data_IF_113974965282
#
_entry.id   IF_113974965282
#
_cell.length_a   1.000
_cell.length_b   1.000
_cell.length_c   1.000
_cell.angle_alpha   90.00
_cell.angle_beta   90.00
_cell.angle_gamma   90.00
#
_symmetry.space_group_name_H-M   'P 1'
#
loop_
_entity.id
_entity.type
_entity.pdbx_description
1 polymer ?
#
# COMPACT_ATOMS: atom_id res chain seq x y z
N UNK A 1 -47.35 6.90 3.81
CA UNK A 1 -46.96 6.21 4.91
C UNK A 1 -45.32 6.64 6.05
N UNK A 2 -46.32 7.71 6.97
CA UNK A 2 -45.71 8.16 7.95
C UNK A 2 -44.76 7.11 8.90
N UNK A 3 -43.63 7.41 8.59
CA UNK A 3 -42.70 6.39 9.20
C UNK A 3 -42.42 7.29 10.50
N UNK A 4 -43.65 7.35 11.45
CA UNK A 4 -43.37 7.75 12.91
C UNK A 4 -42.30 7.40 13.82
N UNK A 5 -41.63 7.88 14.43
CA UNK A 5 -40.85 7.56 15.17
C UNK A 5 -41.02 6.28 16.63
N UNK A 6 -39.16 5.98 16.72
CA UNK A 6 -39.40 4.91 17.46
C UNK A 6 -38.00 4.65 17.84
N UNK A 7 -37.07 6.18 17.85
CA UNK A 7 -35.61 5.57 18.91
C UNK A 7 -34.66 6.93 18.49
N UNK A 8 -35.25 8.04 19.00
CA UNK A 8 -34.59 9.45 18.78
C UNK A 8 -34.06 9.15 20.88
N UNK A 9 -32.69 8.34 20.08
CA UNK A 9 -32.22 8.22 21.65
C UNK A 9 -30.97 9.93 21.46
N UNK A 10 -31.58 10.95 22.59
CA UNK A 10 -30.49 11.98 22.51
C UNK A 10 -29.30 12.16 21.99
N UNK A 11 -29.46 12.43 21.22
CA UNK A 11 -27.93 12.91 20.35
C UNK A 11 -26.73 13.21 21.35
N UNK A 12 -26.12 12.50 21.94
CA UNK A 12 -24.78 12.95 22.44
C UNK A 12 -24.05 14.16 22.01
N UNK A 13 -23.97 15.21 23.37
CA UNK A 13 -23.19 16.35 22.50
C UNK A 13 -21.83 16.48 22.93
N UNK A 14 -22.13 16.56 24.56
CA UNK A 14 -20.97 16.53 25.30
C UNK A 14 -20.54 14.92 26.02
N UNK A 15 -19.05 15.09 26.25
CA UNK A 15 -18.77 13.77 26.76
C UNK A 15 -18.26 14.48 28.07
N UNK A 16 -18.16 12.64 29.04
CA UNK A 16 -17.48 13.26 30.46
C UNK A 16 -16.33 13.98 30.90
N UNK A 17 -16.03 14.20 30.01
CA UNK A 17 -15.36 15.42 30.39
C UNK A 17 -15.20 16.94 30.38
N UNK A 18 -16.63 16.91 29.71
CA UNK A 18 -17.01 18.67 29.80
C UNK A 18 -16.67 19.13 27.88
N UNK A 19 -16.50 18.15 27.43
CA UNK A 19 -15.66 18.99 25.85
C UNK A 19 -16.75 18.16 24.95
N UNK A 20 -16.92 18.54 23.85
CA UNK A 20 -17.93 18.46 23.08
C UNK A 20 -17.71 16.90 22.14
N UNK A 21 -18.74 16.16 21.51
CA UNK A 21 -17.87 14.84 21.28
C UNK A 21 -17.65 15.12 19.91
N UNK A 22 -16.87 14.11 19.52
CA UNK A 22 -16.50 14.24 17.56
C UNK A 22 -16.63 12.96 17.03
N UNK A 23 -17.03 13.17 15.64
CA UNK A 23 -17.69 11.75 15.14
C UNK A 23 -16.18 10.81 14.29
N UNK A 24 -16.21 9.51 14.92
CA UNK A 24 -14.62 9.12 14.57
C UNK A 24 -15.66 7.58 14.11
N UNK A 25 -14.85 7.04 12.64
CA UNK A 25 -15.10 6.11 12.12
C UNK A 25 -14.63 4.37 12.90
N UNK A 26 -14.89 3.45 12.70
CA UNK A 26 -14.81 2.42 13.64
C UNK A 26 -14.01 1.67 11.90
N UNK A 27 -12.86 1.11 12.39
CA UNK A 27 -12.09 0.37 11.84
C UNK A 27 -12.02 -1.03 11.70
N UNK A 28 -12.71 -1.45 13.18
CA UNK A 28 -12.78 -2.71 13.61
C UNK A 28 -14.13 -3.79 12.24
N UNK A 29 -12.94 -5.09 12.36
CA UNK A 29 -13.98 -6.00 11.28
C UNK A 29 -15.50 -6.09 11.35
N UNK A 30 -16.00 -5.93 13.19
CA UNK A 30 -17.51 -6.07 13.50
C UNK A 30 -18.20 -4.90 12.78
N UNK A 31 -16.88 -3.44 12.42
CA UNK A 31 -18.18 -2.60 11.97
C UNK A 31 -17.15 -1.36 10.99
N UNK A 32 -16.93 -2.28 10.59
CA UNK A 32 -15.83 -1.00 9.39
C UNK A 32 -16.79 -0.12 8.55
N UNK A 33 -16.11 1.11 8.74
CA UNK A 33 -16.69 2.15 7.90
C UNK A 33 -17.92 2.80 9.06
N UNK A 34 -18.29 2.09 10.01
CA UNK A 34 -19.57 2.87 10.69
C UNK A 34 -18.69 4.26 11.93
N UNK A 35 -19.77 5.04 12.17
CA UNK A 35 -19.41 6.30 12.34
C UNK A 35 -20.16 6.03 13.95
N UNK A 36 -19.02 6.55 14.72
CA UNK A 36 -19.55 6.88 16.04
C UNK A 36 -19.11 8.39 17.04
N UNK A 37 -19.70 8.82 17.91
CA UNK A 37 -19.74 9.61 18.47
C UNK A 37 -18.46 9.41 19.97
N UNK A 38 -17.71 9.65 19.89
CA UNK A 38 -16.41 9.29 21.03
C UNK A 38 -15.72 10.87 21.58
N UNK A 39 -15.03 10.61 22.58
CA UNK A 39 -14.77 11.62 23.79
C UNK A 39 -13.99 12.39 22.31
N UNK A 40 -13.38 13.58 22.31
CA UNK A 40 -12.47 14.42 21.35
C UNK A 40 -10.70 13.85 22.16
N UNK A 41 -10.65 13.18 23.16
CA UNK A 41 -9.43 12.85 24.14
C UNK A 41 -8.50 12.07 22.97
N UNK A 42 -7.16 12.12 23.09
CA UNK A 42 -6.09 11.73 22.29
C UNK A 42 -5.06 10.69 23.62
N UNK A 43 -4.41 9.58 23.10
CA UNK A 43 -2.98 9.20 23.78
C UNK A 43 -3.91 8.23 24.72
N UNK A 44 -4.88 8.00 25.33
CA UNK A 44 -5.26 7.38 26.05
C UNK A 44 -6.48 7.98 27.32
N UNK A 45 -6.16 8.99 26.96
CA UNK A 45 -7.20 9.99 27.57
C UNK A 45 -8.46 10.34 27.42
N UNK A 46 -9.15 9.07 27.22
CA UNK A 46 -10.83 9.33 26.84
C UNK A 46 -11.82 8.41 27.75
N UNK A 47 -12.72 9.53 27.97
CA UNK A 47 -13.57 9.08 28.27
C UNK A 47 -14.87 7.98 28.30
N UNK A 48 -15.09 6.84 28.19
CA UNK A 48 -16.07 6.13 28.17
C UNK A 48 -17.57 6.56 27.28
N UNK A 49 -17.51 7.77 26.74
CA UNK A 49 -18.53 8.29 26.07
C UNK A 49 -18.88 7.77 24.46
N UNK A 50 -19.83 7.16 24.69
CA UNK A 50 -20.09 6.33 23.00
C UNK A 50 -21.65 6.47 22.28
N UNK A 51 -21.64 7.18 20.92
CA UNK A 51 -23.15 6.85 20.39
C UNK A 51 -22.95 6.20 19.05
N UNK A 52 -23.26 5.28 18.65
CA UNK A 52 -23.41 4.62 17.07
C UNK A 52 -24.12 6.51 16.75
N UNK A 53 -23.65 6.91 15.03
CA UNK A 53 -24.40 7.72 14.52
C UNK A 53 -25.08 6.56 13.24
N UNK A 54 -24.57 6.14 12.31
CA UNK A 54 -25.01 5.09 11.48
C UNK A 54 -25.52 3.91 12.20
N UNK A 55 -26.51 3.45 11.45
CA UNK A 55 -27.58 2.38 12.29
C UNK A 55 -26.68 1.09 11.95
N UNK A 56 -27.14 0.10 12.19
CA UNK A 56 -26.28 -1.26 12.42
C UNK A 56 -26.24 -1.64 11.09
N UNK A 57 -24.90 -1.82 10.72
CA UNK A 57 -24.49 -2.57 9.61
C UNK A 57 -25.70 -3.81 9.28
N UNK A 58 -26.03 -4.02 8.09
CA UNK A 58 -26.93 -5.58 8.09
C UNK A 58 -26.41 -6.86 7.86
N UNK A 59 -26.91 -7.61 8.63
CA UNK A 59 -25.89 -9.23 8.67
C UNK A 59 -24.92 -9.01 7.06
N UNK A 60 -25.42 -9.49 6.00
CA UNK A 60 -24.76 -9.86 4.86
C UNK A 60 -23.54 -8.92 4.84
N UNK A 61 -23.80 -7.37 5.16
CA UNK A 61 -22.49 -6.71 5.22
C UNK A 61 -21.22 -7.00 5.74
N UNK A 62 -21.70 -7.28 7.51
CA UNK A 62 -20.82 -8.11 8.50
C UNK A 62 -19.98 -9.24 7.41
N UNK A 63 -20.44 -9.98 7.00
CA UNK A 63 -20.01 -11.36 6.55
C UNK A 63 -19.41 -11.07 5.66
N UNK A 64 -19.42 -10.08 4.48
CA UNK A 64 -18.77 -9.86 3.25
C UNK A 64 -17.66 -8.54 3.35
N UNK A 65 -17.76 -7.46 3.66
CA UNK A 65 -16.77 -6.82 4.21
C UNK A 65 -15.75 -7.31 4.51
N UNK A 66 -15.67 -8.10 5.59
CA UNK A 66 -14.12 -8.57 5.99
C UNK A 66 -13.33 -9.34 5.06
N UNK A 67 -14.10 -10.19 4.75
CA UNK A 67 -13.67 -10.73 3.02
C UNK A 67 -13.24 -10.27 2.00
N UNK A 68 -13.41 -9.02 1.73
CA UNK A 68 -13.22 -8.21 0.49
C UNK A 68 -12.14 -7.52 1.22
N UNK A 69 -11.62 -6.99 2.37
CA UNK A 69 -10.58 -6.40 2.92
C UNK A 69 -9.25 -7.12 2.98
N UNK A 70 -9.64 -8.23 3.10
CA UNK A 70 -8.73 -9.11 3.46
C UNK A 70 -7.61 -9.29 2.00
N UNK A 71 -8.69 -9.98 1.07
CA UNK A 71 -8.79 -9.70 -0.56
C UNK A 71 -8.26 -9.09 -1.35
N UNK A 72 -8.02 -7.58 -0.69
CA UNK A 72 -7.40 -6.57 -1.10
C UNK A 72 -6.31 -6.18 -0.46
N UNK A 73 -6.04 -6.34 0.87
CA UNK A 73 -4.58 -7.15 1.19
C UNK A 73 -3.57 -7.80 0.65
N UNK A 74 -4.18 -9.12 0.41
CA UNK A 74 -3.93 -10.18 -0.02
C UNK A 74 -3.26 -9.61 -1.43
N UNK A 75 -4.26 -8.53 -2.67
CA UNK A 75 -3.57 -8.69 -3.78
C UNK A 75 -2.68 -6.91 -3.78
N UNK A 76 -2.42 -6.20 -2.55
CA UNK A 76 -1.35 -5.46 -2.31
C UNK A 76 -0.07 -6.15 -1.95
N UNK A 77 -0.17 -7.36 -0.95
CA UNK A 77 1.10 -8.12 -1.14
C UNK A 77 1.84 -8.60 -2.62
N UNK A 78 0.77 -9.28 -2.81
CA UNK A 78 0.81 -9.64 -4.28
C UNK A 78 1.24 -8.78 -5.31
N UNK A 79 1.28 -7.72 -5.35
CA UNK A 79 1.37 -5.90 -6.00
C UNK A 79 3.00 -5.44 -5.49
N UNK A 80 3.14 -5.37 -4.40
CA UNK A 80 4.74 -5.42 -3.82
C UNK A 80 5.65 -6.46 -4.33
N UNK A 81 5.47 -7.91 -4.09
CA UNK A 81 5.93 -8.73 -4.65
C UNK A 81 6.69 -8.60 -6.12
N UNK A 82 5.44 -8.62 -7.06
CA UNK A 82 5.41 -8.49 -8.53
C UNK A 82 6.08 -7.12 -8.90
N UNK A 83 5.95 -6.19 -7.63
CA UNK A 83 6.86 -5.09 -8.39
C UNK A 83 8.33 -5.27 -7.80
N UNK A 84 8.79 -6.05 -6.89
CA UNK A 84 10.12 -6.18 -6.40
C UNK A 84 10.72 -7.79 -7.32
N UNK A 85 10.05 -8.62 -7.81
CA UNK A 85 10.44 -9.47 -8.98
C UNK A 85 10.82 -8.24 -10.04
N UNK A 86 10.32 -7.57 -10.18
CA UNK A 86 10.56 -6.74 -12.01
C UNK A 86 11.95 -5.70 -11.62
N UNK A 87 11.57 -4.95 -10.64
CA UNK A 87 13.03 -4.26 -10.03
C UNK A 87 14.06 -5.59 -9.88
N UNK A 88 14.22 -6.41 -9.49
CA UNK A 88 15.19 -7.83 -9.65
C UNK A 88 15.89 -8.18 -11.21
N UNK A 89 14.27 -8.24 -12.03
CA UNK A 89 14.72 -8.69 -13.61
C UNK A 89 15.48 -7.71 -14.13
N UNK A 90 14.74 -6.21 -14.37
CA UNK A 90 15.89 -5.15 -14.49
C UNK A 90 17.27 -4.98 -14.03
N UNK A 91 17.40 -5.46 -12.76
CA UNK A 91 18.51 -4.64 -12.57
C UNK A 91 19.61 -6.40 -13.18
N UNK A 92 18.78 -7.56 -13.11
CA UNK A 92 20.10 -8.65 -13.68
C UNK A 92 20.20 -8.04 -15.26
N UNK A 93 19.34 -8.37 -15.67
CA UNK A 93 19.10 -7.50 -17.26
C UNK A 93 19.93 -6.69 -17.50
N UNK A 94 19.77 -5.68 -16.78
CA UNK A 94 20.86 -4.55 -16.94
C UNK A 94 22.50 -5.01 -16.66
N UNK A 95 22.94 -5.89 -15.26
CA UNK A 95 24.18 -6.16 -15.43
C UNK A 95 24.50 -7.15 -16.09
N UNK A 96 23.76 -7.89 -16.53
CA UNK A 96 24.20 -9.05 -18.20
C UNK A 96 24.38 -7.92 -19.53
N UNK A 97 23.71 -7.43 -19.37
CA UNK A 97 23.78 -6.53 -20.85
C UNK A 97 25.14 -5.41 -20.64
N UNK A 98 25.35 -4.84 -19.59
CA UNK A 98 26.65 -4.18 -19.46
C UNK A 98 27.71 -5.46 -19.42
N UNK A 99 27.80 -6.39 -18.83
CA UNK A 99 29.00 -7.48 -19.05
C UNK A 99 29.28 -7.72 -20.45
N UNK A 100 27.47 -8.24 -21.10
CA UNK A 100 27.91 -8.22 -22.21
C UNK A 100 28.62 -7.15 -23.53
N UNK A 101 28.44 -5.97 -23.51
CA UNK A 101 28.99 -4.78 -23.92
C UNK A 101 30.65 -4.76 -23.90
N UNK A 102 31.05 -4.92 -22.37
CA UNK A 102 32.34 -4.58 -22.01
C UNK A 102 32.75 -6.04 -23.03
N UNK A 103 32.69 -7.48 -22.64
CA UNK A 103 33.48 -8.24 -23.59
C UNK A 103 33.29 -8.17 -25.02
N UNK A 104 32.48 -7.72 -25.52
CA UNK A 104 32.76 -7.29 -27.02
C UNK A 104 33.27 -6.40 -27.27
N UNK A 105 33.58 -5.25 -26.51
CA UNK A 105 34.70 -3.98 -26.43
C UNK A 105 35.71 -4.45 -26.23
N UNK A 106 36.24 -5.29 -25.47
CA UNK A 106 37.56 -5.64 -25.06
C UNK A 106 38.07 -6.98 -26.33
N UNK A 107 37.18 -7.25 -26.77
CA UNK A 107 37.22 -8.02 -28.32
C UNK A 107 37.64 -7.20 -29.47
N UNK A 108 36.83 -6.52 -29.60
CA UNK A 108 36.97 -5.50 -30.81
C UNK A 108 38.08 -4.80 -30.75
N UNK A 109 38.91 -4.43 -29.59
CA UNK A 109 39.76 -3.78 -29.36
C UNK A 109 41.12 -4.56 -29.15
N UNK A 110 41.18 -6.17 -28.85
CA UNK A 110 42.41 -6.89 -29.22
C UNK A 110 42.33 -6.84 -30.73
N UNK A 111 41.49 -7.34 -31.64
CA UNK A 111 41.59 -7.33 -33.18
C UNK A 111 42.11 -6.05 -33.94
N UNK A 112 41.68 -4.86 -33.50
CA UNK A 112 42.67 -3.48 -33.54
C UNK A 112 44.01 -3.56 -33.27
N UNK A 113 44.22 -3.63 -32.41
CA UNK A 113 45.43 -3.60 -31.73
C UNK A 113 46.36 -4.88 -32.56
N UNK A 114 45.86 -5.86 -32.55
CA UNK A 114 46.46 -7.07 -33.30
C UNK A 114 46.91 -6.40 -34.67
N UNK A 115 45.42 -5.89 -35.63
CA UNK A 115 45.53 -5.72 -36.53
C UNK A 115 46.86 -4.11 -37.35
N UNK A 116 46.65 -3.69 -36.33
CA UNK A 116 47.46 -1.85 -35.89
C UNK A 116 49.38 -2.43 -36.02
N UNK A 117 49.49 -3.79 -35.40
CA UNK A 117 50.62 -4.35 -35.25
C UNK A 117 51.33 -5.05 -36.05
N UNK A 118 50.05 -6.16 -36.66
CA UNK A 118 50.59 -6.56 -37.57
C UNK A 118 50.91 -5.42 -39.11
N UNK A 119 50.39 -4.12 -39.04
CA UNK A 119 50.36 -3.09 -40.43
C UNK A 119 51.58 -2.75 -40.09
N UNK A 120 52.38 -2.32 -38.48
CA UNK A 120 53.83 -1.99 -38.33
C UNK A 120 54.73 -3.05 -38.87
N UNK A 121 54.59 -3.91 -38.23
CA UNK A 121 55.66 -5.04 -38.24
C UNK A 121 56.03 -4.76 -40.10
N UNK A 122 54.90 -4.79 -41.11
CA UNK A 122 54.73 -5.09 -42.24
C UNK A 122 55.77 -3.51 -43.16
N UNK A 123 55.54 -2.74 -42.39
CA UNK A 123 56.09 -1.47 -42.80
C UNK A 123 57.46 -1.22 -42.30
N UNK A 124 57.76 -2.01 -41.37
CA UNK A 124 59.34 -2.05 -41.18
C UNK A 124 59.88 -2.63 -41.44
N UNK A 125 60.01 -3.85 -42.19
CA UNK A 125 60.30 -4.90 -43.19
C UNK A 125 60.34 -4.36 -45.10
#
# INVERSE_FOLDING_TARGET
MEYSSSADSAVVRTCLCGLEVVVRTSWTNANPGRRFRGCPGEGGSYCNVFQWVDPPMCRRAKEIIPGLIAKIADKDVQLTELRQQLCTKMSLERCGMTKRLLVVILVVSAIFTSITYVWAMKACA
#
